data_IF_864666339897
#
_entry.id   IF_864666339897
#
_cell.length_a   1.000
_cell.length_b   1.000
_cell.length_c   1.000
_cell.angle_alpha   90.00
_cell.angle_beta   90.00
_cell.angle_gamma   90.00
#
_symmetry.space_group_name_H-M   'P 1'
#
loop_
_entity.id
_entity.type
_entity.pdbx_description
1 polymer ?
#
# COMPACT_ATOMS: atom_id res chain seq x y z
N UNK A 1 -14.88 -10.70 19.37
CA UNK A 1 -15.42 -10.45 18.17
C UNK A 1 -14.37 -8.87 17.69
N UNK A 2 -13.75 -9.16 17.04
CA UNK A 2 -12.87 -7.98 16.99
C UNK A 2 -13.05 -7.13 15.43
N UNK A 3 -13.93 -6.08 16.15
CA UNK A 3 -14.64 -4.98 14.77
C UNK A 3 -13.45 -4.29 14.57
N UNK A 4 -12.91 -3.94 13.58
CA UNK A 4 -12.54 -2.79 12.99
C UNK A 4 -11.45 -3.33 10.99
N UNK A 5 -12.63 -3.65 10.85
CA UNK A 5 -11.62 -3.60 9.06
C UNK A 5 -11.77 -2.49 8.38
N UNK A 6 -11.16 -1.20 9.60
CA UNK A 6 -11.17 -0.03 8.66
C UNK A 6 -9.63 0.62 8.36
N UNK A 7 -9.65 0.67 7.38
CA UNK A 7 -8.22 1.26 6.71
C UNK A 7 -8.27 2.54 6.47
N UNK A 8 -7.52 3.47 7.48
CA UNK A 8 -7.59 4.80 6.41
C UNK A 8 -6.30 5.18 5.33
N UNK A 9 -6.67 6.17 4.25
CA UNK A 9 -6.08 5.69 3.00
C UNK A 9 -5.99 7.20 2.69
N UNK A 10 -5.04 7.47 2.34
CA UNK A 10 -4.56 8.93 1.05
C UNK A 10 -5.38 8.47 -0.50
N UNK A 11 -6.06 9.19 -0.71
CA UNK A 11 -5.97 9.28 -2.69
C UNK A 11 -4.90 10.44 -3.40
N UNK A 12 -4.18 9.96 -3.60
CA UNK A 12 -3.85 10.65 -5.01
C UNK A 12 -3.28 10.71 -6.08
N UNK A 13 -2.55 11.86 -6.95
CA UNK A 13 -2.25 11.10 -8.11
C UNK A 13 -1.00 12.75 -8.45
N UNK A 14 -0.23 11.81 -9.83
CA UNK A 14 0.34 12.82 -10.89
C UNK A 14 0.50 12.38 -11.58
N UNK A 15 0.11 13.24 -12.55
CA UNK A 15 0.53 13.07 -13.97
C UNK A 15 -0.38 12.35 -14.51
N UNK A 16 -1.95 12.15 -14.24
CA UNK A 16 -3.14 11.33 -14.32
C UNK A 16 -2.90 9.92 -13.92
N UNK A 17 -1.37 9.73 -13.54
CA UNK A 17 -1.11 8.09 -13.08
C UNK A 17 -1.81 8.31 -11.33
N UNK A 18 -2.88 7.51 -10.68
CA UNK A 18 -3.52 7.73 -9.50
C UNK A 18 -3.49 7.04 -8.51
N UNK A 19 -3.45 6.67 -7.39
CA UNK A 19 -2.65 5.97 -6.12
C UNK A 19 -3.78 6.09 -4.95
N UNK A 20 -3.95 4.59 -4.34
CA UNK A 20 -4.42 4.41 -2.99
C UNK A 20 -3.31 4.16 -2.52
N UNK A 21 -3.13 5.47 -1.26
CA UNK A 21 -1.73 5.30 -0.74
C UNK A 21 -2.35 4.89 1.47
N UNK A 22 -1.63 3.51 1.66
CA UNK A 22 -1.78 3.52 2.87
C UNK A 22 -0.67 3.43 3.80
N UNK A 23 -1.04 4.07 4.73
CA UNK A 23 0.11 4.66 5.88
C UNK A 23 0.87 3.10 7.02
N UNK A 24 1.41 1.83 6.64
CA UNK A 24 1.94 0.83 7.72
C UNK A 24 2.77 0.77 8.53
N UNK A 25 3.13 2.04 9.21
CA UNK A 25 4.78 2.31 9.80
C UNK A 25 4.89 1.06 10.49
N UNK A 26 3.59 0.37 11.28
CA UNK A 26 4.06 -0.63 12.25
C UNK A 26 4.45 -1.95 11.18
N UNK A 27 4.23 -2.00 10.11
CA UNK A 27 4.21 -3.43 9.28
C UNK A 27 3.54 -4.49 9.34
N UNK A 28 2.24 -4.32 9.77
CA UNK A 28 0.96 -4.74 10.30
C UNK A 28 0.34 -5.70 9.63
N UNK A 29 -0.21 -4.80 8.09
CA UNK A 29 -0.91 -5.14 7.12
C UNK A 29 -0.28 -6.22 5.96
N UNK A 30 -0.71 -7.28 6.13
CA UNK A 30 -0.29 -7.98 5.05
C UNK A 30 -1.60 -7.47 3.83
N UNK A 31 -0.92 -7.21 2.86
CA UNK A 31 -1.72 -6.45 1.70
C UNK A 31 -1.67 -8.05 0.26
N UNK A 32 -2.99 -8.35 0.56
CA UNK A 32 -2.85 -9.66 -0.81
C UNK A 32 -3.35 -9.02 -2.16
N UNK A 33 -2.65 -9.82 -3.00
CA UNK A 33 -2.97 -9.22 -4.84
C UNK A 33 -4.57 -9.47 -4.97
N UNK A 34 -5.51 -9.77 -4.06
CA UNK A 34 -7.06 -9.59 -4.14
C UNK A 34 -7.25 -8.47 -3.72
N UNK A 35 -6.79 -8.07 -2.50
CA UNK A 35 -6.76 -7.14 -1.38
C UNK A 35 -6.78 -5.84 -2.63
N UNK A 36 -5.69 -5.94 -3.37
CA UNK A 36 -5.07 -4.61 -4.35
C UNK A 36 -5.90 -4.77 -5.42
N UNK A 37 -6.22 -5.66 -6.02
CA UNK A 37 -7.24 -5.28 -6.78
C UNK A 37 -9.06 -5.11 -6.51
N UNK A 38 -9.25 -5.50 -5.49
CA UNK A 38 -10.45 -4.91 -5.12
C UNK A 38 -10.05 -3.22 -4.49
N UNK A 39 -8.97 -2.73 -3.88
CA UNK A 39 -8.76 -1.20 -3.93
C UNK A 39 -8.89 -0.34 -5.06
N UNK A 40 -8.37 -1.15 -6.15
CA UNK A 40 -7.89 -0.59 -7.58
C UNK A 40 -8.96 -0.85 -8.49
N UNK A 41 -10.35 -1.47 -8.15
CA UNK A 41 -11.62 -1.55 -8.64
C UNK A 41 -12.38 -0.39 -8.76
N UNK A 42 -12.45 0.37 -9.89
CA UNK A 42 -13.39 2.14 -9.54
C UNK A 42 -14.55 1.70 -9.83
N UNK A 43 -15.03 0.69 -9.78
CA UNK A 43 -16.56 0.66 -9.27
C UNK A 43 -17.16 0.13 -8.25
N UNK A 44 -15.98 -0.59 -7.26
CA UNK A 44 -16.72 -1.87 -6.45
C UNK A 44 -15.52 -1.55 -5.10
N UNK A 45 -14.42 -0.45 -5.83
CA UNK A 45 -13.25 -0.02 -4.57
C UNK A 45 -13.34 1.17 -4.62
N UNK A 46 -12.38 1.39 -4.31
CA UNK A 46 -11.59 3.29 -4.64
C UNK A 46 -11.49 3.68 -5.82
N UNK A 47 -10.41 2.47 -6.43
CA UNK A 47 -9.97 3.04 -7.89
C UNK A 47 -9.25 3.86 -8.28
N UNK A 48 -7.90 3.19 -8.41
CA UNK A 48 -6.43 3.87 -8.67
C UNK A 48 -5.96 2.94 -9.61
N UNK A 49 -4.87 3.21 -10.42
CA UNK A 49 -3.41 2.11 -11.01
C UNK A 49 -2.85 1.58 -10.22
N UNK A 50 -2.82 2.11 -9.07
CA UNK A 50 -1.76 1.25 -8.16
C UNK A 50 -2.28 1.63 -6.48
N UNK A 51 -1.52 0.56 -5.60
CA UNK A 51 -1.20 1.18 -3.93
C UNK A 51 0.12 1.27 -3.57
N UNK A 52 0.08 1.95 -3.18
CA UNK A 52 1.24 2.84 -2.45
C UNK A 52 1.27 2.54 -0.72
N UNK A 53 2.11 1.06 -0.23
CA UNK A 53 1.92 1.10 0.89
C UNK A 53 3.33 1.37 1.32
N UNK A 54 3.24 2.93 2.34
CA UNK A 54 4.37 3.54 3.18
C UNK A 54 4.54 2.48 4.66
N UNK A 55 5.85 1.58 4.13
CA UNK A 55 6.27 0.61 5.26
C UNK A 55 7.64 1.62 5.73
N UNK A 56 8.07 1.27 7.24
CA UNK A 56 9.48 1.65 7.65
C UNK A 56 10.53 0.18 6.71
N UNK A 57 11.26 0.32 6.59
CA UNK A 57 12.43 -0.10 5.70
C UNK A 57 13.17 -1.27 6.43
N UNK A 58 13.08 -0.88 8.02
CA UNK A 58 13.63 -2.18 8.65
C UNK A 58 12.46 -3.11 8.83
N UNK A 59 11.65 -3.30 8.53
CA UNK A 59 9.92 -4.04 8.28
C UNK A 59 10.07 -5.13 7.43
N UNK A 60 11.01 -4.64 6.46
CA UNK A 60 10.78 -5.78 5.10
C UNK A 60 12.20 -5.97 5.16
N UNK A 61 12.07 -7.07 5.31
CA UNK A 61 12.88 -8.31 5.37
C UNK A 61 14.45 -8.36 4.03
N UNK A 62 13.67 -8.18 3.16
CA UNK A 62 14.54 -8.04 1.71
C UNK A 62 15.48 -7.02 1.51
N UNK A 63 15.14 -5.99 2.33
CA UNK A 63 15.82 -4.43 2.11
C UNK A 63 15.77 -4.00 3.48
N UNK A 64 15.41 -4.86 4.54
CA UNK A 64 16.02 -3.89 5.96
C UNK A 64 17.72 -3.39 6.17
N UNK A 65 18.60 -4.32 5.22
CA UNK A 65 20.42 -3.61 4.90
C UNK A 65 19.87 -2.12 4.16
N UNK A 66 18.99 -1.38 3.59
CA UNK A 66 18.98 -0.08 3.32
C UNK A 66 18.36 0.78 4.32
N UNK A 67 18.12 -0.13 5.45
CA UNK A 67 17.25 1.00 6.56
C UNK A 67 17.99 2.39 7.44
N UNK A 68 19.49 2.83 6.95
CA UNK A 68 20.13 3.37 6.96
C UNK A 68 20.42 4.04 6.58
N UNK A 69 20.04 3.84 5.43
CA UNK A 69 19.83 4.96 4.03
C UNK A 69 18.38 5.69 3.49
N UNK A 70 17.28 4.72 4.10
CA UNK A 70 16.23 5.28 3.49
C UNK A 70 15.49 4.63 4.37
N UNK A 71 14.86 5.49 4.99
CA UNK A 71 13.95 5.44 6.38
C UNK A 71 12.27 4.61 5.91
N UNK A 72 11.98 4.73 4.99
CA UNK A 72 10.99 4.32 4.67
C UNK A 72 10.93 3.40 3.28
N UNK A 73 10.24 2.24 2.99
CA UNK A 73 9.92 1.79 1.82
C UNK A 73 8.63 1.93 1.33
N UNK A 74 8.76 1.73 -0.32
CA UNK A 74 7.59 2.71 -1.05
C UNK A 74 7.35 1.04 -1.36
N UNK A 75 6.70 0.31 -0.67
CA UNK A 75 6.03 -1.33 -1.24
C UNK A 75 4.46 -0.95 -2.52
N UNK A 76 5.49 -0.81 -3.45
CA UNK A 76 4.37 -0.22 -4.65
C UNK A 76 3.65 -1.84 -5.43
N UNK A 77 2.70 -1.91 -5.32
CA UNK A 77 1.82 -2.53 -6.51
C UNK A 77 0.56 -2.28 -7.11
N UNK A 78 0.73 -2.65 -8.63
CA UNK A 78 -0.06 -2.24 -9.38
C UNK A 78 -1.75 -2.60 -9.69
N UNK A 79 -2.34 -2.52 -10.10
CA UNK A 79 -4.12 -2.63 -9.95
C UNK A 79 -3.99 -3.85 -10.40
N UNK A 80 -3.59 -4.79 -10.88
CA UNK A 80 -3.71 -5.95 -11.13
C UNK A 80 -3.04 -6.84 -10.13
N UNK A 81 -2.15 -6.37 -8.54
CA UNK A 81 -1.73 -6.98 -7.68
C UNK A 81 -0.28 -7.82 -7.70
N UNK A 82 0.06 -7.24 -9.14
CA UNK A 82 2.15 -7.45 -8.85
C UNK A 82 2.67 -6.46 -8.19
#
# INVERSE_FOLDING_TARGET
MAALNEIAFTKGHGTANDFVILADLDGRRELSADDVRFLCNRHEGIGADGVLRIVRTHLVPEFANLAHSAEFFMDYRNADGS
#
